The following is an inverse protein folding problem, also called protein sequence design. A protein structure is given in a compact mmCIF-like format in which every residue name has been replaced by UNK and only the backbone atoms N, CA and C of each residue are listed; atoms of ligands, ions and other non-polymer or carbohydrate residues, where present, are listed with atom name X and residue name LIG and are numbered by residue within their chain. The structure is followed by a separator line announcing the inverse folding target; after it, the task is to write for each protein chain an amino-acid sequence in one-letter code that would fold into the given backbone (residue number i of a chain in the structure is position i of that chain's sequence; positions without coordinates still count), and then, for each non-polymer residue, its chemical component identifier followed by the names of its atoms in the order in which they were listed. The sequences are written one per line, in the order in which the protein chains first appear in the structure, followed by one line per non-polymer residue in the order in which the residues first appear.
data_IF_499203977943
#
_entry.id   IF_499203977943
#
_cell.length_a   1.000
_cell.length_b   1.000
_cell.length_c   1.000
_cell.angle_alpha   90.00
_cell.angle_beta   90.00
_cell.angle_gamma   90.00
#
_symmetry.space_group_name_H-M   'P 1'
#
loop_
_entity.id
_entity.type
_entity.pdbx_description
1 polymer ?
#
# COMPACT_ATOMS: atom_id res chain seq x y z
N UNK A 1 3.70 -17.07 14.07
CA UNK A 1 3.12 -16.09 13.23
C UNK A 1 4.50 -15.27 12.51
N UNK A 2 4.58 -15.16 11.42
CA UNK A 2 6.10 -14.31 10.54
C UNK A 2 5.94 -12.95 9.90
N UNK A 3 6.14 -12.41 10.29
CA UNK A 3 6.53 -10.57 9.56
C UNK A 3 7.10 -11.08 8.53
N UNK A 4 6.40 -10.53 7.01
CA UNK A 4 7.41 -10.02 6.21
C UNK A 4 8.07 -8.56 5.49
N UNK A 5 9.25 -8.60 5.26
CA UNK A 5 10.00 -7.61 4.74
C UNK A 5 10.50 -7.05 3.90
N UNK A 6 9.41 -7.17 2.59
CA UNK A 6 9.88 -7.07 1.57
C UNK A 6 10.78 -5.89 0.89
N UNK A 7 11.76 -5.88 0.42
CA UNK A 7 12.66 -4.17 0.18
C UNK A 7 13.09 -4.35 -1.56
N UNK A 8 12.80 -2.91 -1.86
CA UNK A 8 13.11 -2.89 -3.12
C UNK A 8 13.94 -1.71 -3.45
N UNK A 9 15.33 -1.57 -3.73
CA UNK A 9 15.74 -0.17 -3.90
C UNK A 9 14.98 0.63 -4.77
N UNK A 10 14.22 0.18 -5.83
CA UNK A 10 13.66 0.76 -6.94
C UNK A 10 11.84 0.79 -6.76
N UNK A 11 11.57 0.19 -7.62
CA UNK A 11 9.96 -0.08 -7.67
C UNK A 11 9.84 -1.77 -7.15
N UNK A 12 9.12 -1.85 -6.36
CA UNK A 12 8.45 -3.08 -6.25
C UNK A 12 7.03 -3.24 -6.94
N UNK A 13 7.29 -4.76 -7.98
CA UNK A 13 5.92 -4.76 -8.50
C UNK A 13 4.94 -5.93 -7.89
N UNK A 14 4.09 -5.67 -7.97
CA UNK A 14 3.16 -6.62 -7.74
C UNK A 14 1.76 -6.36 -8.67
N UNK A 15 1.80 -5.83 -9.62
CA UNK A 15 0.86 -5.81 -10.91
C UNK A 15 0.14 -7.43 -11.62
N UNK A 16 -1.30 -7.19 -10.74
CA UNK A 16 -1.66 -8.79 -11.33
C UNK A 16 -1.45 -9.76 -9.82
N UNK A 17 -0.42 -9.36 -9.24
CA UNK A 17 0.34 -10.30 -8.06
C UNK A 17 -0.76 -10.70 -6.75
N UNK A 18 -0.14 -11.16 -6.12
CA UNK A 18 -0.60 -11.51 -4.72
C UNK A 18 0.80 -11.04 -3.45
N UNK A 19 0.37 -9.88 -2.59
CA UNK A 19 1.68 -10.42 -1.64
C UNK A 19 0.45 -10.46 -0.32
N UNK A 20 1.37 -11.58 0.55
CA UNK A 20 0.18 -11.52 2.10
C UNK A 20 0.99 -12.29 2.98
N UNK A 21 0.67 -11.86 4.05
CA UNK A 21 1.40 -12.55 5.51
C UNK A 21 -0.14 -13.00 5.83
N UNK A 22 -0.27 -14.48 6.02
CA UNK A 22 -1.52 -14.87 6.00
C UNK A 22 -2.36 -14.16 7.39
N UNK A 23 -1.75 -14.23 8.95
CA UNK A 23 -1.77 -13.56 9.81
C UNK A 23 -0.74 -12.90 10.93
N UNK A 24 0.37 -12.52 9.55
CA UNK A 24 1.60 -11.98 9.88
C UNK A 24 1.54 -10.28 9.85
N UNK A 25 2.49 -9.80 9.87
CA UNK A 25 2.77 -8.34 9.39
C UNK A 25 3.49 -8.11 8.17
N UNK A 26 3.16 -6.95 7.79
CA UNK A 26 3.68 -7.16 6.40
C UNK A 26 4.73 -5.52 6.88
N UNK A 27 5.94 -5.24 7.04
CA UNK A 27 6.72 -3.81 6.70
C UNK A 27 7.13 -3.94 5.12
N UNK A 28 6.64 -3.09 4.41
CA UNK A 28 6.81 -3.13 3.02
C UNK A 28 8.03 -1.58 2.45
N UNK A 29 9.37 -1.79 1.98
CA UNK A 29 10.21 -0.56 1.94
C UNK A 29 10.16 -0.76 0.22
N UNK A 30 10.02 0.35 -0.25
CA UNK A 30 10.45 0.89 -1.83
C UNK A 30 10.38 1.96 -2.18
N UNK A 31 11.09 2.57 -2.94
CA UNK A 31 11.03 3.72 -3.59
C UNK A 31 9.89 4.41 -4.26
N UNK A 32 9.92 3.30 -5.09
CA UNK A 32 8.03 2.85 -6.14
C UNK A 32 7.02 1.67 -6.25
N UNK A 33 5.86 2.11 -5.84
CA UNK A 33 4.75 0.78 -5.74
C UNK A 33 3.93 0.31 -7.04
N UNK A 34 4.21 -0.26 -7.53
CA UNK A 34 3.02 -0.88 -8.66
C UNK A 34 2.25 -1.73 -8.14
N UNK A 35 1.13 -1.73 -7.64
CA UNK A 35 -0.09 -2.80 -7.14
C UNK A 35 -1.28 -2.56 -7.96
N UNK A 36 -1.27 -2.21 -9.26
CA UNK A 36 -1.98 -2.45 -9.87
C UNK A 36 -2.82 -3.35 -10.38
N UNK A 37 -4.35 -3.81 -10.31
CA UNK A 37 -5.09 -4.76 -10.03
C UNK A 37 -4.14 -5.91 -9.39
N UNK A 38 -3.48 -5.77 -8.61
CA UNK A 38 -2.87 -6.76 -7.46
C UNK A 38 -3.45 -6.54 -5.60
N UNK A 39 -2.64 -7.35 -5.28
CA UNK A 39 -3.34 -7.72 -3.81
C UNK A 39 -2.57 -7.81 -2.90
N UNK A 40 -2.02 -6.83 -1.47
CA UNK A 40 -1.52 -7.08 -0.57
C UNK A 40 -2.70 -7.10 0.96
N UNK A 41 -1.73 -7.96 1.21
CA UNK A 41 -2.53 -8.41 3.01
C UNK A 41 -1.72 -8.96 3.67
N UNK A 42 -1.56 -8.21 5.31
CA UNK A 42 -1.19 -8.06 6.24
C UNK A 42 -1.95 -8.05 7.18
N UNK A 43 -1.60 -8.40 8.28
CA UNK A 43 -2.38 -7.95 9.83
C UNK A 43 -2.10 -6.69 10.07
N UNK A 44 -1.18 -6.13 10.33
CA UNK A 44 -0.26 -4.87 10.82
C UNK A 44 0.43 -4.41 9.59
N UNK A 45 -0.13 -3.46 8.50
CA UNK A 45 0.31 -3.46 7.46
C UNK A 45 1.08 -2.19 7.18
N UNK A 46 2.60 -1.57 6.99
CA UNK A 46 3.50 -0.40 6.44
C UNK A 46 3.73 -0.63 5.14
N UNK A 47 3.45 0.09 4.43
CA UNK A 47 3.81 0.80 3.40
C UNK A 47 4.35 1.71 3.65
N UNK A 48 5.94 1.59 3.38
CA UNK A 48 6.94 2.89 3.45
C UNK A 48 7.31 3.04 2.13
N UNK A 49 7.00 3.94 1.21
CA UNK A 49 7.45 4.43 -0.10
C UNK A 49 7.47 5.95 -0.23
N UNK A 50 8.05 6.38 1.13
CA UNK A 50 8.10 7.87 1.43
C UNK A 50 8.91 9.07 0.50
N UNK A 51 9.64 7.84 -0.67
CA UNK A 51 10.28 8.78 -1.57
C UNK A 51 10.33 8.33 -2.67
N UNK A 52 8.53 7.79 -3.01
CA UNK A 52 8.04 7.93 -4.49
C UNK A 52 6.67 7.01 -4.21
N UNK A 53 6.10 6.88 -5.38
CA UNK A 53 4.89 6.91 -5.55
C UNK A 53 4.24 5.32 -5.54
N UNK A 54 2.77 5.22 -5.02
CA UNK A 54 1.86 4.12 -4.94
C UNK A 54 0.80 3.95 -5.72
N UNK A 55 1.15 2.97 -7.28
CA UNK A 55 -0.07 2.98 -8.08
C UNK A 55 -0.55 1.99 -7.25
N UNK A 56 -2.22 1.93 -7.04
CA UNK A 56 -3.34 1.00 -6.23
C UNK A 56 -4.23 1.02 -7.61
N UNK A 57 -4.26 1.46 -8.54
CA UNK A 57 -5.46 1.49 -9.44
C UNK A 57 -6.17 0.18 -9.60
N UNK A 58 -7.49 -0.10 -9.66
CA UNK A 58 -7.90 -1.33 -9.56
C UNK A 58 -7.15 -2.46 -8.50
N UNK A 59 -6.45 -1.85 -7.94
CA UNK A 59 -5.20 -3.18 -7.17
C UNK A 59 -6.21 -3.27 -5.31
N UNK A 60 -5.68 -3.96 -4.59
CA UNK A 60 -6.12 -3.76 -3.35
C UNK A 60 -5.27 -3.80 -2.43
N UNK A 61 -5.49 -3.12 -1.18
CA UNK A 61 -4.05 -3.33 -0.01
C UNK A 61 -5.25 -3.39 1.11
N UNK A 62 -5.16 -4.30 1.69
CA UNK A 62 -5.60 -4.79 3.23
C UNK A 62 -4.91 -4.96 4.27
N UNK A 63 -5.38 -4.29 5.82
CA UNK A 63 -4.56 -4.90 6.54
C UNK A 63 -5.84 -4.12 7.80
N UNK A 64 -5.88 -5.45 9.00
CA UNK A 64 -6.48 -4.80 10.41
C UNK A 64 -5.99 -3.36 10.81
N UNK A 65 -4.88 -2.96 10.43
CA UNK A 65 -3.85 -1.64 10.53
C UNK A 65 -3.38 -1.42 9.33
N UNK A 66 -3.59 -0.35 8.91
CA UNK A 66 -2.89 0.19 7.30
C UNK A 66 -2.02 1.32 8.05
N UNK A 67 -1.01 1.58 7.29
CA UNK A 67 -0.29 2.86 7.73
C UNK A 67 0.41 2.68 6.22
N UNK A 68 0.02 4.07 5.34
CA UNK A 68 1.02 4.45 4.05
C UNK A 68 1.64 5.65 4.12
N UNK A 69 2.80 5.46 4.08
CA UNK A 69 3.67 6.48 3.41
C UNK A 69 3.95 6.70 2.38
N UNK A 70 3.87 7.80 1.22
CA UNK A 70 4.30 7.69 0.18
C UNK A 70 5.03 9.34 -0.26
N UNK A 71 5.37 10.02 -1.44
CA UNK A 71 5.02 11.10 -2.01
C UNK A 71 4.14 11.33 -2.45
N UNK A 72 3.32 10.28 -3.13
CA UNK A 72 1.57 10.83 -3.95
C UNK A 72 1.08 9.02 -4.11
N UNK A 73 0.00 9.03 -4.10
CA UNK A 73 -0.89 7.88 -4.26
C UNK A 73 -1.93 8.15 -5.12
N UNK A 74 -1.88 6.47 -6.06
CA UNK A 74 -3.26 6.83 -7.31
C UNK A 74 -3.63 5.94 -6.84
N UNK A 75 -5.08 6.23 -5.96
CA UNK A 75 -6.19 4.72 -5.50
C UNK A 75 -7.57 5.21 -6.31
N UNK A 76 -7.26 5.39 -7.84
CA UNK A 76 -8.46 5.43 -9.01
C UNK A 76 -9.01 4.08 -9.67
N UNK A 77 -9.68 4.17 -9.92
CA UNK A 77 -10.11 2.61 -10.92
C UNK A 77 -10.81 2.16 -10.14
N UNK A 78 -11.47 2.02 -9.06
CA UNK A 78 -11.72 0.98 -8.34
C UNK A 78 -10.40 0.23 -7.49
N UNK A 79 -9.35 1.20 -7.12
CA UNK A 79 -8.34 0.97 -6.05
C UNK A 79 -8.89 0.71 -4.40
N UNK A 80 -8.56 0.12 -3.85
CA UNK A 80 -9.29 0.06 -2.61
C UNK A 80 -8.05 -0.11 -1.27
N UNK A 81 -7.95 0.85 -0.74
CA UNK A 81 -6.97 0.79 0.63
C UNK A 81 -8.38 0.74 1.85
N UNK A 82 -8.30 -0.20 2.38
CA UNK A 82 -8.64 -0.76 3.62
C UNK A 82 -8.19 -0.91 4.91
N UNK A 83 -8.60 -0.62 5.87
CA UNK A 83 -8.07 -0.89 7.53
C UNK A 83 -9.08 -1.41 8.12
N UNK A 84 -8.98 -2.85 9.18
CA UNK A 84 -9.99 -2.99 9.60
C UNK A 84 -10.28 -1.87 10.89
N UNK A 85 -10.55 -2.89 11.98
CA UNK A 85 -10.36 -2.70 13.36
C UNK A 85 -9.81 -0.98 13.63
N UNK A 86 -8.56 -1.28 13.28
CA UNK A 86 -7.62 -0.23 13.63
C UNK A 86 -7.40 0.77 12.64
N UNK A 87 -8.52 0.97 11.24
CA UNK A 87 -8.01 2.37 10.52
C UNK A 87 -7.16 2.17 9.68
N UNK A 88 -6.98 3.09 9.06
CA UNK A 88 -6.22 3.23 7.55
C UNK A 88 -5.28 4.84 8.33
N UNK A 89 -3.92 5.06 8.46
CA UNK A 89 -3.14 6.12 8.43
C UNK A 89 -2.69 6.56 7.08
N UNK A 90 -2.78 7.51 6.61
CA UNK A 90 -1.84 7.77 5.36
C UNK A 90 -1.50 9.34 5.88
N UNK A 91 -0.06 8.99 5.14
CA UNK A 91 1.13 10.17 5.74
C UNK A 91 1.94 10.22 3.78
N UNK A 92 1.50 11.65 3.59
CA UNK A 92 2.14 12.16 2.17
C UNK A 92 3.25 13.25 2.11
N UNK A 93 4.63 12.45 1.84
CA UNK A 93 5.76 13.22 2.33
C UNK A 93 6.22 13.81 0.57
N UNK A 94 5.84 14.56 0.56
CA UNK A 94 5.82 15.07 -1.15
C UNK A 94 5.12 16.00 -2.05
N UNK A 95 5.64 16.28 -3.08
CA UNK A 95 4.66 16.96 -3.97
C UNK A 95 3.60 16.64 -4.85
N UNK A 96 3.90 14.55 -4.62
CA UNK A 96 3.03 14.16 -4.86
C UNK A 96 1.64 14.48 -4.60
N UNK A 97 0.68 13.77 -5.17
CA UNK A 97 -0.70 14.07 -5.26
C UNK A 97 -1.50 13.17 -4.45
N UNK A 98 -2.61 13.23 -3.57
CA UNK A 98 -3.59 11.91 -3.21
C UNK A 98 -4.76 12.17 -4.55
N UNK A 99 -4.79 10.93 -5.55
CA UNK A 99 -5.69 10.80 -6.31
C UNK A 99 -6.59 9.73 -6.36
N UNK A 100 -7.72 9.79 -5.24
CA UNK A 100 -9.09 8.83 -5.10
C UNK A 100 -10.14 8.94 -5.59
N UNK A 101 -10.51 7.99 -5.95
CA UNK A 101 -12.22 8.04 -7.28
C UNK A 101 -13.12 7.98 -6.53
N UNK A 102 -13.10 7.42 -4.77
CA UNK A 102 -14.17 7.13 -4.15
C UNK A 102 -14.13 8.53 -2.85
N UNK A 103 -13.24 9.22 -2.59
CA UNK A 103 -13.89 10.48 -1.90
C UNK A 103 -13.62 10.21 -0.27
N UNK A 104 -13.31 9.29 0.39
CA UNK A 104 -13.10 9.05 1.53
C UNK A 104 -11.72 8.10 1.74
N UNK A 105 -10.43 8.71 2.51
CA UNK A 105 -9.28 7.60 3.07
C UNK A 105 -9.84 6.38 4.20
#
# INVERSE_FOLDING_TARGET
TGKLTPTAAQQLNNAQGRLQAGRGDIELHAANLDNQGGTIVGKQLLLDVAGGDIDNRAGRVLGDHLDVRASGLDNRNAGLLAGGAQGVSLLLKGPGQLLNAQGRP
#
